data_IF_074422496809
#
_entry.id   IF_074422496809
#
_cell.length_a   1.000
_cell.length_b   1.000
_cell.length_c   1.000
_cell.angle_alpha   90.00
_cell.angle_beta   90.00
_cell.angle_gamma   90.00
#
_symmetry.space_group_name_H-M   'P 1'
#
loop_
_entity.id
_entity.type
_entity.pdbx_description
1 polymer ?
#
# COMPACT_ATOMS: atom_id res chain seq x y z
N UNK A 1 -18.14 12.32 -21.58
CA UNK A 1 -17.97 10.56 -21.02
C UNK A 1 -18.82 10.91 -19.27
N UNK A 2 -19.27 9.79 -18.66
CA UNK A 2 -19.70 9.66 -17.64
C UNK A 2 -18.21 9.69 -16.52
N UNK A 3 -18.57 10.38 -15.36
CA UNK A 3 -17.30 10.24 -14.22
C UNK A 3 -17.21 8.83 -13.98
N UNK A 4 -18.57 8.03 -13.67
CA UNK A 4 -18.70 6.29 -13.70
C UNK A 4 -17.93 5.47 -13.94
N UNK A 5 -16.54 4.88 -13.78
CA UNK A 5 -16.76 3.09 -14.22
C UNK A 5 -16.41 2.22 -13.42
N UNK A 6 -16.80 1.21 -13.78
CA UNK A 6 -16.36 0.12 -13.01
C UNK A 6 -15.02 -0.34 -12.27
N UNK A 7 -14.94 -0.52 -11.30
CA UNK A 7 -13.60 -1.44 -10.99
C UNK A 7 -13.14 -2.21 -11.81
N UNK A 8 -13.28 -2.71 -12.50
CA UNK A 8 -12.55 -3.66 -13.68
C UNK A 8 -12.25 -2.71 -15.09
N UNK A 9 -12.60 -1.46 -15.49
CA UNK A 9 -12.22 -0.67 -16.09
C UNK A 9 -10.98 -0.06 -15.87
N UNK A 10 -11.55 0.84 -14.17
CA UNK A 10 -10.52 1.30 -13.44
C UNK A 10 -9.11 0.99 -13.16
N UNK A 11 -9.01 -0.86 -12.95
CA UNK A 11 -7.73 -1.56 -12.83
C UNK A 11 -7.26 -1.48 -13.72
N UNK A 12 -7.86 -1.63 -15.29
CA UNK A 12 -7.21 -1.79 -16.40
C UNK A 12 -6.08 -0.35 -16.99
N UNK A 13 -6.18 0.47 -16.09
CA UNK A 13 -5.42 1.68 -16.23
C UNK A 13 -4.29 1.50 -15.39
N UNK A 14 -4.31 0.91 -14.68
CA UNK A 14 -3.39 0.58 -14.00
C UNK A 14 -2.05 0.40 -15.07
N UNK A 15 -0.94 0.79 -14.72
CA UNK A 15 0.24 0.23 -15.66
C UNK A 15 1.53 -0.40 -14.22
N UNK A 16 2.11 -1.47 -15.44
CA UNK A 16 3.23 -1.65 -14.46
C UNK A 16 4.24 -0.63 -14.19
N UNK A 17 4.38 -1.26 -12.96
CA UNK A 17 5.60 -0.11 -11.89
C UNK A 17 4.76 0.87 -11.14
N UNK A 18 3.21 1.04 -11.25
CA UNK A 18 2.57 2.36 -10.96
C UNK A 18 2.49 2.45 -9.18
N UNK A 19 2.54 4.09 -8.80
CA UNK A 19 2.74 4.05 -7.74
C UNK A 19 1.04 3.86 -7.35
N UNK A 20 0.56 3.08 -6.33
CA UNK A 20 -0.86 2.94 -6.24
C UNK A 20 -1.10 3.95 -4.35
N UNK A 21 -1.48 4.28 -4.80
CA UNK A 21 -2.32 5.11 -3.23
C UNK A 21 -3.31 4.98 -3.11
N UNK A 22 -3.73 4.38 -1.67
CA UNK A 22 -5.05 4.01 -0.76
C UNK A 22 -5.14 4.86 0.67
N UNK A 23 -6.04 5.62 0.04
CA UNK A 23 -6.60 6.16 1.50
C UNK A 23 -7.47 5.56 2.15
N UNK A 24 -7.27 5.38 3.34
CA UNK A 24 -8.54 4.59 4.41
C UNK A 24 -8.23 4.25 5.87
N UNK A 25 -9.06 4.19 6.71
CA UNK A 25 -8.86 3.78 8.14
C UNK A 25 -8.87 2.45 8.42
N UNK A 26 -8.39 1.61 8.22
CA UNK A 26 -8.59 -0.04 8.60
C UNK A 26 -9.65 0.11 7.05
N UNK A 27 -10.79 -0.58 8.04
CA UNK A 27 -12.09 -1.04 6.78
C UNK A 27 -12.98 0.44 6.30
N UNK A 28 -12.66 1.29 7.20
CA UNK A 28 -13.58 2.76 6.72
C UNK A 28 -13.04 3.46 5.87
N UNK A 29 -14.08 3.44 4.55
CA UNK A 29 -13.45 4.21 3.41
C UNK A 29 -12.60 3.69 2.64
N UNK A 30 -11.87 2.53 2.82
CA UNK A 30 -10.98 1.26 2.10
C UNK A 30 -11.91 0.73 0.78
N UNK A 31 -11.49 1.25 -0.41
CA UNK A 31 -11.76 0.91 -1.59
C UNK A 31 -11.51 -0.68 -1.80
N UNK A 32 -12.29 -1.59 -1.14
CA UNK A 32 -11.84 -2.84 -1.04
C UNK A 32 -12.25 -3.65 -2.51
N UNK A 33 -13.26 -3.21 -3.37
CA UNK A 33 -13.53 -3.89 -4.64
C UNK A 33 -12.60 -3.33 -5.58
N UNK A 34 -12.25 -1.63 -5.84
CA UNK A 34 -10.69 -1.53 -6.58
C UNK A 34 -9.88 -2.53 -6.01
N UNK A 35 -9.28 -2.61 -4.95
CA UNK A 35 -8.44 -3.22 -4.99
C UNK A 35 -8.44 -4.83 -5.29
N UNK A 36 -9.84 -5.81 -5.10
CA UNK A 36 -9.83 -6.44 -5.72
C UNK A 36 -10.09 -6.59 -7.11
N UNK A 37 -10.21 -5.46 -7.36
CA UNK A 37 -10.44 -6.05 -9.10
C UNK A 37 -8.97 -5.77 -9.66
N UNK A 38 -7.86 -5.11 -9.25
CA UNK A 38 -6.39 -4.94 -9.31
C UNK A 38 -5.99 -6.41 -9.09
N UNK A 39 -5.90 -7.04 -7.97
CA UNK A 39 -5.69 -8.08 -7.47
C UNK A 39 -6.11 -9.12 -8.99
N UNK A 40 -7.38 -9.29 -9.15
CA UNK A 40 -8.28 -10.42 -9.93
C UNK A 40 -7.44 -10.03 -11.57
N UNK A 41 -7.17 -8.57 -12.05
CA UNK A 41 -6.80 -8.56 -13.19
C UNK A 41 -5.20 -9.09 -13.25
N UNK A 42 -4.27 -9.21 -12.19
CA UNK A 42 -2.99 -9.75 -12.31
C UNK A 42 -3.28 -10.94 -12.73
N UNK A 43 -4.33 -11.81 -11.60
CA UNK A 43 -4.01 -13.65 -12.12
C UNK A 43 -4.84 -13.69 -12.88
N UNK A 44 -5.54 -12.55 -13.89
CA UNK A 44 -5.84 -13.37 -15.31
C UNK A 44 -5.25 -12.90 -15.98
N UNK A 45 -3.96 -11.82 -16.28
CA UNK A 45 -3.53 -11.20 -17.42
C UNK A 45 -2.05 -11.30 -17.29
N UNK A 46 -1.71 -11.29 -15.98
CA UNK A 46 -0.27 -10.89 -15.63
C UNK A 46 -0.42 -9.32 -15.26
N UNK A 47 -0.95 -8.41 -15.05
CA UNK A 47 -0.98 -7.24 -15.33
C UNK A 47 -1.73 -6.75 -14.34
N UNK A 48 -1.51 -5.38 -13.51
CA UNK A 48 -0.06 -5.30 -13.81
C UNK A 48 0.86 -5.62 -12.97
N UNK A 49 2.76 -5.28 -12.93
CA UNK A 49 3.20 -5.45 -12.45
C UNK A 49 4.24 -4.95 -12.26
N UNK A 50 4.49 -5.35 -10.62
CA UNK A 50 5.56 -4.53 -9.49
C UNK A 50 5.25 -3.26 -9.15
N UNK A 51 3.82 -3.29 -8.95
CA UNK A 51 3.43 -2.36 -8.38
C UNK A 51 3.64 -1.58 -6.60
N UNK A 52 4.07 -0.15 -6.46
CA UNK A 52 4.36 0.37 -5.03
C UNK A 52 2.95 0.81 -4.72
N UNK A 53 2.50 0.19 -3.62
CA UNK A 53 1.51 1.05 -2.57
C UNK A 53 2.20 1.55 -1.67
N UNK A 54 0.82 3.06 -1.39
CA UNK A 54 1.10 3.86 0.05
C UNK A 54 0.14 3.99 0.50
N UNK A 55 0.09 3.75 1.83
CA UNK A 55 -1.00 3.86 2.17
C UNK A 55 -1.13 4.92 4.14
N UNK A 56 -1.27 5.63 4.25
CA UNK A 56 -0.98 6.29 5.78
C UNK A 56 -1.72 5.58 6.49
N UNK A 57 -2.63 5.07 6.43
CA UNK A 57 -3.07 4.03 7.73
C UNK A 57 -3.59 2.72 7.25
N UNK A 58 -4.20 1.92 7.60
CA UNK A 58 -3.82 0.66 7.37
C UNK A 58 -5.23 0.49 6.80
N UNK A 59 -5.05 -0.13 5.38
CA UNK A 59 -5.79 -0.32 4.12
C UNK A 59 -6.51 -2.05 4.34
N UNK A 60 -7.46 -1.98 4.87
CA UNK A 60 -8.26 -3.57 4.89
C UNK A 60 -8.01 -3.82 6.83
N UNK A 61 -9.05 -4.53 7.31
CA UNK A 61 -8.95 -4.79 8.56
C UNK A 61 -9.18 -6.35 8.96
N UNK A 62 -8.74 -7.19 7.53
CA UNK A 62 -8.58 -8.64 7.49
C UNK A 62 -9.84 -9.04 7.98
N UNK A 63 -11.01 -8.65 8.59
CA UNK A 63 -12.01 -8.98 9.09
C UNK A 63 -13.40 -9.43 8.24
N UNK A 64 -13.56 -8.46 6.87
CA UNK A 64 -14.26 -8.78 6.49
C UNK A 64 -13.96 -7.41 4.91
N UNK A 65 -13.04 -6.52 5.13
CA UNK A 65 -12.57 -5.73 4.57
C UNK A 65 -10.99 -6.24 4.34
N UNK A 66 -10.83 -6.86 3.28
CA UNK A 66 -8.74 -7.30 2.71
C UNK A 66 -8.04 -6.16 2.49
N UNK A 67 -8.67 -5.70 1.68
CA UNK A 67 -8.07 -3.93 1.11
C UNK A 67 -6.63 -4.62 0.54
N UNK A 68 -5.04 -3.99 1.41
CA UNK A 68 -4.17 -4.23 0.72
C UNK A 68 -3.79 -6.08 0.16
N UNK A 69 -4.46 -6.37 1.14
CA UNK A 69 -3.98 -8.41 0.73
C UNK A 69 -4.45 -8.14 -0.35
N UNK A 70 -5.65 -7.91 -0.66
CA UNK A 70 -5.99 -8.46 -2.23
C UNK A 70 -4.84 -8.03 -3.44
N UNK A 71 -3.92 -7.16 -3.09
CA UNK A 71 -2.82 -7.20 -4.67
C UNK A 71 -1.38 -7.70 -3.67
N UNK A 72 -1.33 -8.19 -2.52
CA UNK A 72 -0.39 -9.25 -1.87
C UNK A 72 0.00 -10.04 -2.37
N UNK A 73 0.26 -9.96 -3.60
CA UNK A 73 0.63 -11.25 -4.53
C UNK A 73 2.22 -11.34 -5.08
N UNK A 74 2.63 -12.52 -5.48
CA UNK A 74 3.99 -12.51 -5.96
C UNK A 74 3.83 -12.00 -7.44
N UNK A 75 5.18 -11.02 -7.81
CA UNK A 75 4.79 -10.30 -9.12
C UNK A 75 3.82 -9.37 -9.39
N UNK A 76 3.18 -8.91 -8.45
CA UNK A 76 2.12 -7.74 -8.41
C UNK A 76 2.19 -6.84 -7.66
N UNK A 77 2.59 -7.20 -6.28
CA UNK A 77 3.83 -5.93 -5.24
C UNK A 77 4.75 -6.09 -5.54
N UNK A 78 5.08 -4.72 -5.08
CA UNK A 78 7.00 -5.07 -5.71
C UNK A 78 7.64 -4.14 -3.97
N UNK A 79 6.55 -3.33 -3.82
CA UNK A 79 6.88 -2.63 -2.82
C UNK A 79 5.80 -2.06 -1.52
N UNK A 80 5.92 -1.87 -0.50
CA UNK A 80 4.73 -1.30 0.13
C UNK A 80 5.21 -0.36 1.09
N UNK A 81 4.73 0.69 1.50
CA UNK A 81 4.77 1.93 2.13
C UNK A 81 4.16 2.07 2.97
N UNK A 82 3.39 2.13 4.03
CA UNK A 82 2.76 2.44 5.10
C UNK A 82 2.89 3.04 6.30
N UNK A 83 2.04 3.81 6.89
CA UNK A 83 2.04 4.27 8.13
C UNK A 83 1.45 3.36 9.51
N UNK A 84 0.86 2.36 8.97
CA UNK A 84 -0.23 1.35 9.63
C UNK A 84 -0.13 0.29 8.85
N UNK A 85 -0.06 -1.19 9.24
CA UNK A 85 -0.40 -2.28 8.66
C UNK A 85 -1.52 -3.02 9.06
N UNK A 86 -2.35 -3.67 8.03
CA UNK A 86 -3.61 -4.20 8.53
C UNK A 86 -3.01 -5.61 9.53
N UNK A 87 -3.75 -5.51 10.50
CA UNK A 87 -3.95 -6.71 11.49
C UNK A 87 -4.88 -7.38 11.64
N UNK A 88 -4.80 -9.01 11.62
CA UNK A 88 -6.09 -9.27 12.40
C UNK A 88 -6.09 -9.42 13.57
N UNK A 89 -7.37 -10.57 14.04
CA UNK A 89 -6.71 -11.21 15.63
C UNK A 89 -6.02 -12.07 15.19
N UNK A 90 -5.66 -12.49 16.44
CA UNK A 90 -4.44 -14.02 16.52
C UNK A 90 -5.39 -14.88 15.87
N UNK A 91 -6.23 -14.90 15.75
CA UNK A 91 -7.42 -16.13 15.97
C UNK A 91 -7.57 -16.32 14.36
N UNK A 92 -7.11 -15.03 13.31
CA UNK A 92 -7.17 -15.39 12.15
C UNK A 92 -5.72 -15.30 11.49
N UNK A 93 -5.80 -16.53 9.89
CA UNK A 93 -4.84 -16.41 9.27
C UNK A 93 -4.12 -15.09 9.24
N UNK A 94 -2.33 -15.49 9.37
CA UNK A 94 -1.78 -14.41 9.02
C UNK A 94 -2.20 -14.01 7.80
N UNK A 95 -2.22 -12.44 7.20
CA UNK A 95 -2.43 -11.70 6.09
C UNK A 95 -1.17 -11.66 5.10
N UNK A 96 -1.26 -12.19 4.17
CA UNK A 96 -0.53 -12.29 2.72
C UNK A 96 0.51 -11.49 2.73
N UNK A 97 0.17 -9.83 2.81
CA UNK A 97 0.52 -9.14 3.05
C UNK A 97 1.55 -9.25 4.28
N UNK A 98 1.93 -9.52 4.96
CA UNK A 98 1.89 -9.52 6.40
C UNK A 98 3.45 -10.85 5.99
N UNK A 99 3.16 -11.91 5.45
CA UNK A 99 3.96 -12.92 4.88
C UNK A 99 4.71 -12.79 4.02
N UNK A 100 4.55 -11.37 2.72
CA UNK A 100 5.62 -11.54 2.37
C UNK A 100 6.66 -10.03 3.05
N UNK A 101 5.95 -9.33 3.86
CA UNK A 101 7.34 -8.79 4.79
C UNK A 101 8.18 -9.45 5.04
N UNK A 102 7.71 -10.50 6.21
CA UNK A 102 8.18 -11.16 7.34
C UNK A 102 9.27 -12.13 6.38
N UNK A 103 8.77 -12.56 5.53
CA UNK A 103 10.02 -13.64 4.25
C UNK A 103 10.82 -12.84 3.43
N UNK A 104 10.84 -11.56 3.59
CA UNK A 104 11.34 -10.81 2.82
C UNK A 104 11.17 -10.79 1.77
N UNK A 105 10.07 -10.87 1.05
CA UNK A 105 9.68 -11.14 -0.25
C UNK A 105 9.55 -9.55 -1.14
N UNK A 106 9.24 -8.58 -0.57
CA UNK A 106 8.93 -7.32 -0.98
C UNK A 106 9.47 -6.53 -0.27
N UNK A 107 10.05 -5.37 -0.39
CA UNK A 107 10.84 -4.45 0.58
C UNK A 107 9.80 -3.49 0.86
N UNK A 108 9.77 -3.37 2.47
CA UNK A 108 8.68 -2.78 3.22
C UNK A 108 9.10 -1.38 4.12
N UNK A 109 8.20 -0.70 3.87
CA UNK A 109 8.23 0.89 5.21
C UNK A 109 7.55 0.75 6.00
N UNK A 110 8.23 1.29 7.33
CA UNK A 110 6.69 2.20 7.84
C UNK A 110 7.17 3.53 8.18
N UNK A 111 6.48 4.06 7.70
CA UNK A 111 6.70 5.93 7.70
C UNK A 111 5.53 6.01 8.55
N UNK A 112 5.92 7.37 9.15
CA UNK A 112 5.14 8.29 10.41
C UNK A 112 3.89 8.84 9.51
N UNK A 113 2.94 8.31 9.57
CA UNK A 113 1.35 8.30 8.94
C UNK A 113 1.10 9.70 8.29
N UNK A 114 1.75 10.95 9.40
CA UNK A 114 1.85 12.31 8.74
C UNK A 114 2.60 12.79 7.58
N UNK A 115 3.61 12.44 7.91
CA UNK A 115 4.33 12.55 6.62
C UNK A 115 4.22 11.77 5.14
N UNK A 116 4.08 10.62 5.11
CA UNK A 116 2.90 10.25 4.32
C UNK A 116 1.31 11.02 3.49
N UNK A 117 0.78 11.64 4.77
CA UNK A 117 0.12 12.62 4.27
C UNK A 117 0.28 13.84 3.09
N UNK A 118 1.21 14.48 4.15
CA UNK A 118 2.12 15.77 3.29
C UNK A 118 2.72 14.94 2.26
N UNK A 119 3.21 14.02 1.84
CA UNK A 119 3.62 13.47 0.77
C UNK A 119 2.69 13.53 -0.50
N UNK A 120 1.20 13.10 -0.18
CA UNK A 120 0.31 13.24 -0.82
C UNK A 120 -0.24 14.68 -1.81
N UNK A 121 0.13 15.82 -0.82
CA UNK A 121 -0.21 16.98 -0.54
C UNK A 121 1.38 17.43 -1.80
N UNK A 122 2.22 17.25 -1.37
CA UNK A 122 3.38 17.61 -2.10
C UNK A 122 3.86 17.05 -3.26
N UNK A 123 3.15 15.25 -3.85
CA UNK A 123 2.74 15.09 -4.91
C UNK A 123 1.81 15.93 -6.08
N UNK A 124 0.73 16.06 -5.64
CA UNK A 124 -0.70 16.95 -5.68
C UNK A 124 -0.17 17.93 -6.53
N UNK A 125 0.91 18.70 -5.44
CA UNK A 125 1.43 20.17 -5.82
C UNK A 125 2.82 20.11 -6.53
N UNK A 126 3.18 18.91 -7.42
CA UNK A 126 4.53 18.97 -7.75
C UNK A 126 5.69 19.21 -7.31
N UNK A 127 5.66 18.59 -5.75
CA UNK A 127 6.55 19.69 -5.39
C UNK A 127 7.84 18.06 -4.78
N UNK A 128 8.90 18.23 -4.78
CA UNK A 128 10.21 17.28 -4.90
C UNK A 128 10.01 16.48 -3.58
N UNK A 129 9.25 16.40 -3.01
CA UNK A 129 9.13 16.05 -1.00
C UNK A 129 8.59 16.39 -0.25
N UNK A 130 8.95 15.79 1.11
CA UNK A 130 8.68 16.07 2.22
C UNK A 130 9.84 16.52 2.78
N UNK A 131 10.30 17.99 3.28
CA UNK A 131 11.21 18.63 3.87
C UNK A 131 11.01 18.12 5.70
N UNK A 132 10.97 17.32 6.51
CA UNK A 132 10.83 17.09 7.93
C UNK A 132 11.97 16.88 8.94
N UNK A 133 12.12 17.23 9.84
CA UNK A 133 12.67 16.39 11.34
C UNK A 133 12.00 15.57 11.89
N UNK A 134 10.58 14.93 11.80
CA UNK A 134 10.38 13.61 12.42
C UNK A 134 10.67 12.68 12.25
N UNK A 135 10.98 11.80 12.89
CA UNK A 135 11.33 10.49 13.29
C UNK A 135 13.22 10.50 13.24
N UNK A 136 13.60 12.02 13.14
CA UNK A 136 15.30 12.19 13.52
C UNK A 136 15.39 11.30 14.72
N UNK A 137 16.60 10.34 14.94
CA UNK A 137 16.93 9.62 15.89
C UNK A 137 16.04 8.35 15.93
N UNK A 138 15.08 8.22 15.43
CA UNK A 138 14.67 6.82 15.28
C UNK A 138 14.79 5.78 14.30
N UNK A 139 14.22 4.80 14.00
CA UNK A 139 14.37 3.54 13.49
C UNK A 139 13.97 4.48 11.87
N UNK A 140 12.92 5.46 11.61
CA UNK A 140 12.44 6.46 10.47
C UNK A 140 13.70 6.96 10.27
N UNK A 141 14.83 7.46 10.68
CA UNK A 141 16.32 7.92 10.14
C UNK A 141 17.09 7.61 9.61
N UNK A 142 17.12 8.10 8.27
CA UNK A 142 17.79 7.33 6.49
C UNK A 142 19.05 6.97 7.47
N UNK A 143 20.05 7.69 8.20
CA UNK A 143 21.25 7.07 9.27
C UNK A 143 21.16 6.14 9.85
N UNK A 144 20.01 5.65 10.20
CA UNK A 144 19.60 4.29 11.37
C UNK A 144 19.10 3.12 9.66
N UNK A 145 17.91 2.90 10.10
CA UNK A 145 17.17 2.37 9.05
C UNK A 145 16.35 2.62 8.40
N UNK A 146 16.13 3.62 8.10
CA UNK A 146 15.49 4.43 6.93
C UNK A 146 14.13 3.77 6.54
N UNK A 147 13.03 3.96 7.81
CA UNK A 147 12.03 3.25 7.75
C UNK A 147 11.89 1.47 7.30
N UNK A 148 13.08 1.12 6.97
CA UNK A 148 12.82 -0.64 6.62
C UNK A 148 12.10 -1.49 7.65
N UNK A 149 11.39 -2.21 7.49
CA UNK A 149 10.67 -3.22 8.25
C UNK A 149 11.20 -4.29 8.24
N UNK A 150 11.93 -4.24 6.84
CA UNK A 150 12.85 -6.10 6.96
C UNK A 150 14.10 -5.54 6.03
N UNK A 151 14.97 -6.62 5.49
CA UNK A 151 16.19 -6.56 4.87
C UNK A 151 16.27 -6.05 3.60
#
# INVERSE_FOLDING_TARGET
>A
MGKLTSPADAAARIKDGAVVTVSSSSALGCPDKMLEAIGARFRATGHPKGITTIHPIAAGDMYGVKGVDHVAQDGLLARVIGGSYPSGSSNLPMPEIWKMVTEDRIPAYNVPSGILFDMHRDVAARRPGVLTRVGLETFVDPIREGCAMNA
#
